data_IF_825332886792
#
_entry.id   IF_825332886792
#
_cell.length_a   1.000
_cell.length_b   1.000
_cell.length_c   1.000
_cell.angle_alpha   90.00
_cell.angle_beta   90.00
_cell.angle_gamma   90.00
#
_symmetry.space_group_name_H-M   'P 1'
#
loop_
_entity.id
_entity.type
_entity.pdbx_description
1 polymer ?
#
# COMPACT_ATOMS: atom_id res chain seq x y z
N UNK A 1 -1.70 4.52 -25.85
CA UNK A 1 -1.91 3.87 -24.40
C UNK A 1 -3.34 3.51 -24.35
N UNK A 2 -4.08 4.51 -24.77
CA UNK A 2 -5.50 3.80 -25.42
C UNK A 2 -6.08 2.05 -25.93
N UNK A 3 -4.93 2.16 -26.96
CA UNK A 3 -5.12 0.39 -27.08
C UNK A 3 -4.60 -0.75 -26.69
N UNK A 4 -3.94 -0.41 -25.51
CA UNK A 4 -3.55 -1.66 -24.22
C UNK A 4 -4.43 -2.17 -23.52
N UNK A 5 -5.37 -1.01 -22.94
CA UNK A 5 -6.33 -0.93 -21.92
C UNK A 5 -7.73 -1.06 -22.42
N UNK A 6 -8.16 -1.15 -23.80
CA UNK A 6 -8.97 -1.65 -24.58
C UNK A 6 -9.03 -3.30 -24.42
N UNK A 7 -7.96 -4.20 -24.77
CA UNK A 7 -7.59 -5.36 -25.01
C UNK A 7 -7.97 -6.16 -23.51
N UNK A 8 -6.96 -5.17 -22.12
CA UNK A 8 -7.11 -5.75 -20.74
C UNK A 8 -8.43 -5.87 -20.61
N UNK A 9 -9.35 -4.82 -21.10
CA UNK A 9 -10.66 -4.40 -20.24
C UNK A 9 -11.43 -5.81 -21.42
N UNK A 10 -11.41 -5.64 -22.19
CA UNK A 10 -11.93 -6.97 -23.10
C UNK A 10 -11.54 -8.37 -22.67
N UNK A 11 -10.33 -8.28 -22.44
CA UNK A 11 -10.15 -9.96 -21.48
C UNK A 11 -10.81 -10.60 -20.28
N UNK A 12 -10.31 -9.26 -19.81
CA UNK A 12 -11.73 -8.60 -18.26
C UNK A 12 -12.79 -9.27 -18.36
N UNK A 13 -13.66 -8.79 -19.66
CA UNK A 13 -14.98 -8.94 -19.72
C UNK A 13 -15.63 -10.49 -20.10
N UNK A 14 -14.44 -11.24 -20.79
CA UNK A 14 -14.47 -12.28 -20.59
C UNK A 14 -14.84 -13.52 -19.41
N UNK A 15 -13.71 -12.59 -18.47
CA UNK A 15 -13.90 -13.48 -17.09
C UNK A 15 -15.01 -13.31 -16.00
N UNK A 16 -16.23 -12.58 -16.66
CA UNK A 16 -17.50 -12.05 -15.99
C UNK A 16 -17.43 -10.93 -15.34
N UNK A 17 -17.20 -9.84 -15.62
CA UNK A 17 -17.08 -8.73 -15.24
C UNK A 17 -18.06 -7.64 -15.44
N UNK A 18 -18.65 -6.93 -15.03
CA UNK A 18 -19.79 -6.38 -15.20
C UNK A 18 -20.21 -5.34 -16.39
N UNK A 19 -20.95 -5.54 -16.79
CA UNK A 19 -20.90 -4.98 -18.15
C UNK A 19 -20.94 -3.69 -18.18
N UNK A 20 -20.93 -2.95 -16.39
CA UNK A 20 -21.35 -1.37 -16.43
C UNK A 20 -20.61 -1.49 -14.71
N UNK A 21 -19.71 -1.60 -14.87
CA UNK A 21 -19.21 -0.90 -13.26
C UNK A 21 -19.20 -0.08 -13.01
N UNK A 22 -19.48 -0.36 -11.52
CA UNK A 22 -19.63 0.91 -10.35
C UNK A 22 -18.45 1.25 -9.72
N UNK A 23 -18.52 2.99 -9.88
CA UNK A 23 -17.19 3.51 -9.10
C UNK A 23 -17.65 3.26 -7.53
N UNK A 24 -16.62 3.44 -6.69
CA UNK A 24 -16.83 3.55 -5.41
C UNK A 24 -15.41 4.22 -4.82
N UNK A 25 -16.35 5.04 -4.07
CA UNK A 25 -15.16 6.09 -2.95
C UNK A 25 -14.72 5.59 -1.69
N UNK A 26 -13.61 5.15 -1.50
CA UNK A 26 -13.35 4.60 0.35
C UNK A 26 -12.69 5.88 0.78
N UNK A 27 -12.96 6.81 0.86
CA UNK A 27 -12.17 7.99 1.66
C UNK A 27 -11.55 7.93 3.00
N UNK A 28 -10.89 8.72 3.54
CA UNK A 28 -10.60 8.41 5.77
C UNK A 28 -11.95 8.50 6.12
N UNK A 29 -12.38 9.42 6.06
CA UNK A 29 -14.22 9.35 6.37
C UNK A 29 -14.97 8.07 6.34
N UNK A 30 -15.14 7.46 5.48
CA UNK A 30 -15.65 6.12 5.67
C UNK A 30 -14.75 5.13 5.74
N UNK A 31 -13.49 4.90 5.84
CA UNK A 31 -12.90 4.14 5.96
C UNK A 31 -13.18 3.87 7.54
N UNK A 32 -12.87 4.99 8.35
CA UNK A 32 -13.11 5.50 9.74
C UNK A 32 -11.69 4.58 10.87
N UNK A 33 -11.84 3.34 11.22
CA UNK A 33 -10.88 2.69 11.93
C UNK A 33 -10.06 2.45 10.64
N UNK A 34 -8.64 2.02 11.11
CA UNK A 34 -7.53 1.54 10.58
C UNK A 34 -7.06 0.86 11.22
N UNK A 35 -6.52 -0.65 9.94
CA UNK A 35 -6.15 -1.56 10.97
C UNK A 35 -4.58 -1.66 10.92
N UNK A 36 -4.11 -2.84 11.45
CA UNK A 36 -2.95 -3.00 11.93
C UNK A 36 -2.35 -4.37 11.80
N UNK A 37 -3.42 -5.26 11.40
CA UNK A 37 -3.70 -6.59 10.97
C UNK A 37 -4.70 -6.75 10.03
N UNK A 38 -4.39 -8.06 9.21
CA UNK A 38 -4.81 -8.61 8.07
C UNK A 38 -5.24 -9.47 8.57
N UNK A 39 -6.70 -9.92 8.38
CA UNK A 39 -7.51 -11.12 9.45
C UNK A 39 -8.88 -10.86 9.75
N UNK A 40 -9.75 -12.09 10.04
CA UNK A 40 -11.19 -12.06 9.39
C UNK A 40 -12.03 -11.68 10.61
N UNK A 41 -11.19 -10.69 11.59
CA UNK A 41 -12.18 -10.23 13.05
C UNK A 41 -12.10 -8.82 12.43
N UNK A 42 -12.18 -7.96 11.20
CA UNK A 42 -12.41 -6.80 11.30
C UNK A 42 -13.66 -6.65 10.13
N UNK A 43 -14.50 -6.04 10.69
CA UNK A 43 -15.58 -5.88 9.73
C UNK A 43 -15.38 -5.15 8.22
N UNK A 44 -16.06 -5.02 7.39
CA UNK A 44 -16.17 -4.77 6.13
C UNK A 44 -16.27 -3.35 6.11
N UNK A 45 -15.61 -1.96 5.55
CA UNK A 45 -15.85 -1.30 5.70
C UNK A 45 -17.02 -0.58 4.04
N UNK A 46 -16.39 -1.36 2.94
CA UNK A 46 -17.35 -1.53 1.80
C UNK A 46 -17.37 -2.37 0.94
N UNK A 47 -18.49 -2.84 0.46
CA UNK A 47 -18.88 -3.82 -0.80
C UNK A 47 -18.97 -3.73 -1.40
N UNK A 48 -18.28 -4.31 -3.23
CA UNK A 48 -18.59 -4.35 -4.40
C UNK A 48 -18.90 -5.40 -5.21
N UNK A 49 -19.47 -5.10 -6.00
CA UNK A 49 -19.52 -6.53 -7.02
C UNK A 49 -18.47 -6.80 -7.88
N UNK A 50 -17.68 -7.99 -8.44
CA UNK A 50 -16.85 -8.13 -9.28
C UNK A 50 -17.11 -7.47 -10.25
N UNK A 51 -15.60 -6.92 -10.42
CA UNK A 51 -15.52 -5.85 -12.15
C UNK A 51 -16.04 -4.26 -11.57
N UNK A 52 -16.45 -4.36 -10.35
CA UNK A 52 -16.48 -2.51 -10.22
C UNK A 52 -15.01 -2.32 -9.59
N UNK A 53 -15.11 -0.54 -9.86
CA UNK A 53 -14.01 0.34 -9.56
C UNK A 53 -13.86 0.98 -8.23
N UNK A 54 -12.92 0.62 -7.31
CA UNK A 54 -12.82 1.30 -5.94
C UNK A 54 -12.23 2.37 -6.13
N UNK A 55 -11.90 3.68 -6.03
CA UNK A 55 -10.80 4.84 -5.46
C UNK A 55 -10.71 5.19 -4.01
N UNK A 56 -9.22 4.41 -3.67
CA UNK A 56 -8.87 4.49 -2.15
C UNK A 56 -8.39 5.85 -1.88
N UNK A 57 -8.53 6.14 -0.75
CA UNK A 57 -7.57 7.28 0.11
C UNK A 57 -6.78 6.56 1.00
N UNK A 58 -5.65 6.13 0.50
CA UNK A 58 -4.59 5.75 1.67
C UNK A 58 -3.94 6.47 2.60
N UNK A 59 -3.74 6.00 3.65
CA UNK A 59 -2.28 7.09 4.54
C UNK A 59 -1.13 6.31 4.39
N UNK A 60 -0.07 7.24 4.25
CA UNK A 60 0.99 6.69 4.25
C UNK A 60 1.32 5.61 5.81
N UNK A 61 2.52 4.82 5.86
CA UNK A 61 2.60 3.80 6.88
C UNK A 61 3.16 4.80 8.58
N UNK A 62 3.42 5.89 8.65
CA UNK A 62 3.56 6.22 9.52
C UNK A 62 1.97 7.05 9.82
N UNK A 63 1.47 6.71 9.54
CA UNK A 63 0.17 7.59 9.45
C UNK A 63 0.34 9.07 9.41
N UNK A 64 0.46 10.03 8.83
CA UNK A 64 1.37 11.54 8.90
C UNK A 64 2.12 11.84 10.41
N UNK A 65 2.77 10.82 11.01
CA UNK A 65 2.75 11.50 12.17
C UNK A 65 4.74 11.58 11.82
N UNK A 66 5.11 11.51 10.68
CA UNK A 66 6.42 11.92 10.55
C UNK A 66 6.14 13.01 9.64
N UNK A 67 6.10 14.08 10.27
CA UNK A 67 6.02 15.38 9.26
C UNK A 67 7.08 16.21 8.84
N UNK A 68 8.07 16.11 9.27
CA UNK A 68 9.46 16.80 9.26
C UNK A 68 10.15 16.08 9.47
N UNK A 69 11.57 16.27 9.31
CA UNK A 69 13.11 15.50 9.27
C UNK A 69 13.39 15.14 10.87
N UNK A 70 12.56 16.31 11.45
CA UNK A 70 13.00 15.88 13.21
C UNK A 70 12.28 15.11 13.84
N UNK A 71 10.98 14.55 13.04
CA UNK A 71 10.08 13.54 13.68
C UNK A 71 10.63 12.08 13.65
N UNK A 72 11.51 12.21 14.50
CA UNK A 72 12.22 10.58 14.20
C UNK A 72 11.18 9.34 14.40
N UNK A 73 11.18 8.21 13.61
CA UNK A 73 9.90 7.43 13.96
C UNK A 73 10.22 6.88 15.45
N UNK A 74 11.04 6.38 15.83
CA UNK A 74 11.39 5.87 17.15
C UNK A 74 10.82 6.89 18.15
N UNK A 75 10.20 7.58 17.96
CA UNK A 75 9.95 8.89 19.21
C UNK A 75 8.38 9.71 18.72
N UNK A 76 7.77 9.56 17.59
CA UNK A 76 6.40 9.73 17.41
C UNK A 76 5.66 8.69 16.56
N UNK A 77 6.33 7.18 16.51
CA UNK A 77 5.76 6.03 16.31
C UNK A 77 5.26 5.12 17.63
N UNK A 78 4.24 4.48 17.52
CA UNK A 78 4.19 3.04 18.40
C UNK A 78 4.15 1.97 17.69
N UNK A 79 5.68 1.90 18.18
CA UNK A 79 5.55 0.39 17.51
C UNK A 79 5.04 -1.20 18.00
N UNK A 80 4.14 -2.15 17.28
CA UNK A 80 4.55 -1.97 15.87
C UNK A 80 3.31 -1.79 15.07
N UNK A 81 2.33 -0.18 15.60
CA UNK A 81 1.13 0.19 14.61
C UNK A 81 2.05 1.15 13.80
N UNK A 82 2.29 0.56 12.97
CA UNK A 82 2.46 1.02 11.30
C UNK A 82 1.88 0.56 10.48
N UNK A 83 2.37 1.26 9.41
CA UNK A 83 1.47 0.71 7.74
C UNK A 83 -0.03 0.14 8.01
N UNK A 84 -0.60 1.37 8.12
CA UNK A 84 -2.11 1.45 8.45
C UNK A 84 -2.99 0.62 7.15
N UNK A 85 -4.19 0.27 7.02
CA UNK A 85 -4.50 -0.30 6.19
C UNK A 85 -5.85 -0.41 5.72
N UNK A 86 -6.42 0.09 5.00
CA UNK A 86 -7.88 0.30 4.35
C UNK A 86 -8.42 -1.00 4.62
N UNK A 87 -9.70 -0.95 4.06
CA UNK A 87 -10.31 -1.93 3.89
C UNK A 87 -11.09 -2.48 6.32
N UNK A 88 -11.54 -3.86 5.63
CA UNK A 88 -11.63 -5.23 4.05
C UNK A 88 -12.69 -4.49 3.71
N UNK A 89 -12.68 -4.63 2.00
CA UNK A 89 -13.79 -4.30 1.22
C UNK A 89 -14.11 -5.86 0.77
N UNK A 90 -15.55 -5.92 1.19
CA UNK A 90 -15.98 -7.47 0.91
C UNK A 90 -16.24 -7.30 -0.79
N UNK A 91 -15.96 -8.50 -1.38
CA UNK A 91 -16.20 -8.79 -2.71
C UNK A 91 -17.53 -9.40 -3.14
N UNK A 92 -18.89 -9.29 -3.79
CA UNK A 92 -19.74 -9.94 -4.00
C UNK A 92 -19.83 -11.22 -4.38
N UNK A 93 -19.82 -12.32 -3.89
CA UNK A 93 -19.95 -14.08 -4.02
C UNK A 93 -18.39 -14.37 -4.09
N UNK A 94 -17.46 -14.17 -3.85
CA UNK A 94 -16.20 -14.55 -3.86
C UNK A 94 -16.10 -15.25 -2.47
N UNK A 95 -15.62 -16.36 -2.73
CA UNK A 95 -15.62 -17.62 -2.02
C UNK A 95 -13.71 -18.44 -1.80
N UNK A 96 -13.91 -19.10 -0.37
CA UNK A 96 -12.47 -19.66 -0.37
C UNK A 96 -12.13 -20.33 -1.40
N UNK A 97 -11.26 -20.09 -1.88
CA UNK A 97 -10.02 -21.29 -3.28
C UNK A 97 -10.38 -20.45 -4.25
N UNK A 98 -11.09 -19.29 -4.46
CA UNK A 98 -11.20 -18.18 -5.46
C UNK A 98 -9.68 -17.27 -5.81
N UNK A 99 -9.58 -16.94 -6.96
CA UNK A 99 -8.28 -16.67 -7.51
C UNK A 99 -9.17 -14.84 -7.51
N UNK A 100 -8.09 -14.01 -6.80
CA UNK A 100 -8.85 -12.46 -7.35
C UNK A 100 -7.88 -11.81 -8.03
N UNK A 101 -8.21 -10.95 -9.31
CA UNK A 101 -8.03 -10.45 -9.98
C UNK A 101 -7.49 -9.09 -9.36
N UNK A 102 -6.71 -8.41 -8.91
CA UNK A 102 -7.04 -6.97 -8.77
C UNK A 102 -5.90 -5.64 -9.78
N UNK A 103 -6.94 -5.05 -11.15
CA UNK A 103 -6.05 -4.02 -11.86
C UNK A 103 -5.82 -2.74 -10.93
N UNK A 104 -4.38 -2.69 -11.14
CA UNK A 104 -4.15 -1.08 -10.54
C UNK A 104 -4.60 0.59 -11.83
N UNK A 105 -5.62 0.84 -11.38
CA UNK A 105 -5.67 1.73 -12.74
C UNK A 105 -4.69 2.97 -12.78
N UNK A 106 -4.71 3.69 -11.56
CA UNK A 106 -3.53 4.59 -11.27
C UNK A 106 -2.94 5.03 -9.81
N UNK A 107 -2.06 5.37 -9.59
CA UNK A 107 -1.61 6.39 -8.53
C UNK A 107 -1.58 7.73 -8.49
N UNK A 108 -2.13 8.30 -7.57
CA UNK A 108 -1.83 10.11 -7.23
C UNK A 108 -1.09 10.15 -5.86
N UNK A 109 -0.09 11.34 -6.22
CA UNK A 109 0.44 11.72 -4.74
C UNK A 109 -0.62 12.43 -4.03
N UNK A 110 -0.84 12.19 -2.66
CA UNK A 110 -1.75 12.70 -2.20
C UNK A 110 -1.66 14.45 -1.71
N UNK A 111 -2.65 15.64 -2.08
CA UNK A 111 -2.03 16.88 -1.45
C UNK A 111 -1.56 17.51 -2.67
N UNK A 112 -1.54 18.97 -2.21
CA UNK A 112 -1.20 19.60 -3.35
C UNK A 112 0.37 19.96 -3.34
N UNK A 113 0.98 19.82 -2.58
CA UNK A 113 2.82 19.35 -2.45
C UNK A 113 3.16 18.05 -1.79
N UNK A 114 2.36 16.78 -2.31
CA UNK A 114 2.95 15.47 -2.08
C UNK A 114 4.27 15.56 -1.37
N UNK A 115 4.36 14.57 -0.28
CA UNK A 115 6.11 14.37 -0.10
C UNK A 115 6.24 13.28 0.51
N UNK A 116 6.84 11.77 0.12
CA UNK A 116 7.43 11.08 0.13
C UNK A 116 8.12 11.07 1.77
N UNK A 117 8.01 9.92 2.48
CA UNK A 117 9.13 9.67 4.00
C UNK A 117 9.91 8.65 3.63
N UNK A 118 11.53 9.00 3.81
CA UNK A 118 12.47 8.24 3.50
C UNK A 118 13.04 8.05 4.62
N UNK A 119 12.94 6.89 5.32
CA UNK A 119 13.30 6.69 6.86
C UNK A 119 14.37 5.57 7.27
N UNK A 120 15.60 5.55 8.10
CA UNK A 120 16.21 5.14 8.49
C UNK A 120 15.62 4.40 10.21
N UNK A 121 15.18 3.31 10.16
CA UNK A 121 14.73 3.15 11.81
C UNK A 121 15.39 2.03 12.53
N UNK A 122 15.57 2.41 13.66
CA UNK A 122 16.18 0.96 14.81
C UNK A 122 15.52 0.19 14.67
N UNK A 123 16.20 -1.15 14.25
CA UNK A 123 15.77 -2.51 14.31
C UNK A 123 15.11 -2.58 12.92
N UNK A 124 14.78 -1.73 11.92
CA UNK A 124 14.51 -2.12 10.85
C UNK A 124 15.30 -2.10 9.53
N UNK A 125 15.93 -3.10 8.57
CA UNK A 125 16.99 -2.95 7.61
C UNK A 125 18.28 -3.95 8.23
N UNK A 126 18.85 -4.24 7.15
CA UNK A 126 20.23 -4.75 7.37
C UNK A 126 20.75 -3.97 8.16
N UNK A 127 21.07 -2.73 8.41
CA UNK A 127 22.26 -1.81 8.61
C UNK A 127 21.46 -0.56 9.62
N UNK A 128 20.63 -1.66 10.49
CA UNK A 128 20.07 -0.47 11.28
C UNK A 128 19.84 -0.84 12.80
N UNK A 129 21.17 -2.11 13.25
CA UNK A 129 20.83 -2.25 14.49
C UNK A 129 20.07 -3.58 15.04
N UNK A 130 20.16 -4.72 14.06
CA UNK A 130 19.15 -5.32 14.59
C UNK A 130 20.07 -6.67 15.20
N UNK A 131 19.40 -7.41 16.31
CA UNK A 131 20.20 -8.39 16.71
C UNK A 131 21.09 -9.36 16.03
N UNK A 132 20.93 -9.36 14.52
CA UNK A 132 21.57 -10.08 13.88
C UNK A 132 22.27 -9.96 12.66
N UNK A 133 22.10 -8.43 12.92
CA UNK A 133 23.33 -7.59 12.32
C UNK A 133 24.61 -6.64 13.51
N UNK A 134 24.42 -6.66 14.88
CA UNK A 134 24.72 -6.10 15.60
C UNK A 134 26.87 -6.44 15.33
N UNK A 135 26.96 -7.37 14.76
CA UNK A 135 28.05 -7.97 14.78
C UNK A 135 28.92 -7.77 13.20
N UNK A 136 28.34 -7.27 12.54
CA UNK A 136 28.60 -6.74 10.85
C UNK A 136 28.74 -5.56 10.69
N UNK A 137 28.38 -4.29 11.25
CA UNK A 137 28.75 -3.10 11.22
C UNK A 137 27.79 -2.49 12.69
N UNK A 138 28.67 -1.09 12.90
CA UNK A 138 28.15 -0.21 13.86
C UNK A 138 26.71 0.22 13.07
N UNK A 139 25.80 0.33 13.94
CA UNK A 139 24.16 0.76 13.95
C UNK A 139 24.42 2.28 13.42
N UNK A 140 23.83 1.66 11.94
CA UNK A 140 23.55 4.03 11.06
C UNK A 140 22.34 4.21 12.34
N UNK A 141 23.03 5.62 12.08
CA UNK A 141 21.60 6.65 13.24
C UNK A 141 20.44 6.25 12.62
N UNK A 142 19.34 7.15 13.06
CA UNK A 142 18.03 6.94 12.79
C UNK A 142 17.80 8.40 11.87
N UNK A 143 17.56 8.20 10.76
CA UNK A 143 17.16 9.86 9.86
C UNK A 143 16.22 9.45 9.22
N UNK A 144 15.44 11.02 8.90
CA UNK A 144 14.08 11.11 8.22
C UNK A 144 14.53 11.75 7.34
N UNK A 145 14.28 11.72 6.30
CA UNK A 145 14.54 12.63 4.86
C UNK A 145 12.63 12.79 4.70
N UNK A 146 12.54 14.06 3.97
CA UNK A 146 11.33 14.34 3.27
C UNK A 146 11.15 14.60 1.78
N UNK A 147 10.96 14.01 0.97
CA UNK A 147 11.44 14.05 -0.76
C UNK A 147 10.06 14.78 -1.12
N UNK A 148 10.13 15.58 -1.94
CA UNK A 148 8.72 16.04 -3.12
C UNK A 148 8.56 15.41 -4.21
N UNK A 149 7.09 15.23 -4.39
CA UNK A 149 6.84 14.29 -4.91
C UNK A 149 5.84 14.53 -6.44
N UNK A 150 5.94 14.03 -7.36
CA UNK A 150 4.85 14.88 -8.31
C UNK A 150 4.81 13.76 -9.23
N UNK A 151 4.02 13.71 -10.28
CA UNK A 151 4.04 12.63 -11.34
C UNK A 151 4.72 12.55 -12.43
N UNK A 152 6.02 13.46 -12.29
CA UNK A 152 6.78 13.51 -12.96
C UNK A 152 8.51 13.07 -12.36
N UNK A 153 8.22 13.02 -11.01
CA UNK A 153 9.31 12.56 -10.60
C UNK A 153 8.99 12.38 -8.85
N UNK A 154 10.89 11.73 -8.66
CA UNK A 154 10.93 11.95 -6.93
C UNK A 154 12.11 12.65 -6.73
N UNK A 155 11.98 13.77 -6.44
CA UNK A 155 12.94 14.67 -6.04
C UNK A 155 13.98 14.11 -5.10
N UNK A 156 14.78 13.66 -5.08
CA UNK A 156 15.64 12.76 -4.39
C UNK A 156 16.56 13.93 -3.55
N UNK A 157 17.47 14.80 -4.43
CA UNK A 157 18.25 16.05 -4.33
C UNK A 157 18.37 17.06 -4.97
N UNK A 158 18.69 18.58 -5.09
CA UNK A 158 18.86 19.24 -5.95
C UNK A 158 19.89 18.34 -7.39
N UNK A 159 20.17 17.14 -7.37
CA UNK A 159 20.90 17.10 -8.70
C UNK A 159 20.63 15.62 -9.19
N UNK A 160 19.57 14.74 -8.00
CA UNK A 160 18.96 13.67 -8.59
C UNK A 160 17.73 13.75 -8.36
N UNK A 161 16.90 13.37 -9.83
CA UNK A 161 15.31 12.88 -9.49
C UNK A 161 15.23 11.98 -10.06
N UNK A 162 14.31 11.02 -9.55
CA UNK A 162 13.99 9.17 -9.69
C UNK A 162 12.75 9.74 -10.47
N UNK A 163 12.51 8.68 -11.78
CA UNK A 163 11.72 8.65 -12.26
C UNK A 163 10.10 8.22 -11.08
N UNK A 164 8.93 9.10 -11.37
CA UNK A 164 7.58 8.71 -10.60
C UNK A 164 6.97 7.46 -11.01
N UNK A 165 7.62 6.05 -10.26
CA UNK A 165 6.75 5.16 -10.61
C UNK A 165 6.83 4.41 -9.63
N UNK A 166 5.16 4.13 -9.09
CA UNK A 166 4.18 4.03 -7.78
C UNK A 166 4.14 3.15 -7.60
N UNK A 167 4.23 2.42 -6.65
CA UNK A 167 3.33 0.85 -6.20
C UNK A 167 2.45 0.77 -4.86
N UNK A 168 1.80 -0.11 -4.90
CA UNK A 168 1.27 -0.47 -3.42
C UNK A 168 1.92 -1.20 -2.77
N UNK A 169 2.39 -1.01 -1.89
CA UNK A 169 3.72 -2.15 -0.78
C UNK A 169 2.48 -3.46 -0.41
N UNK A 170 1.27 -3.19 0.28
CA UNK A 170 0.20 -4.09 0.52
C UNK A 170 -0.91 -3.95 0.50
N UNK A 171 -0.82 -5.08 -0.24
CA UNK A 171 -2.28 -5.62 -1.17
C UNK A 171 -2.29 -7.27 -0.73
N UNK A 172 -3.54 -7.58 0.07
CA UNK A 172 -3.47 -8.81 0.36
C UNK A 172 -5.26 -9.23 0.77
N UNK A 173 -5.65 -10.17 0.97
CA UNK A 173 -7.36 -10.81 0.96
C UNK A 173 -7.12 -11.37 2.69
N UNK A 174 -7.78 -11.42 3.50
CA UNK A 174 -8.04 -11.90 4.71
C UNK A 174 -7.82 -13.07 4.89
N UNK A 175 -7.17 -13.70 5.58
CA UNK A 175 -6.80 -14.82 6.80
C UNK A 175 -8.17 -15.40 6.73
N UNK A 176 -7.89 -16.94 6.61
CA UNK A 176 -9.71 -17.85 7.44
C UNK A 176 -9.77 -17.55 9.11
N UNK A 177 -8.67 -17.49 9.70
CA UNK A 177 -8.52 -17.43 11.11
C UNK A 177 -7.19 -16.69 11.88
N UNK A 178 -6.41 -16.62 11.15
CA UNK A 178 -5.26 -15.64 11.85
C UNK A 178 -5.61 -14.32 11.58
N UNK A 179 -4.60 -13.33 12.63
CA UNK A 179 -4.53 -12.31 12.17
C UNK A 179 -3.38 -12.23 12.31
N UNK A 180 -2.40 -11.13 11.03
CA UNK A 180 -1.29 -11.21 10.84
C UNK A 180 -0.88 -9.46 10.68
N UNK A 181 -0.01 -9.38 11.18
CA UNK A 181 0.47 -7.98 11.50
C UNK A 181 1.14 -7.66 10.16
N UNK A 182 0.46 -6.00 9.53
CA UNK A 182 0.82 -5.11 8.44
C UNK A 182 1.93 -5.27 7.78
N UNK A 183 2.69 -5.26 8.67
CA UNK A 183 4.48 -5.04 7.76
C UNK A 183 5.00 -6.51 7.72
N UNK A 184 3.85 -8.07 7.78
CA UNK A 184 4.40 -9.08 7.07
C UNK A 184 3.76 -9.67 5.83
N UNK A 185 4.56 -9.99 4.37
CA UNK A 185 4.20 -10.61 3.61
C UNK A 185 3.83 -12.20 4.31
N UNK A 186 2.50 -13.20 3.34
CA UNK A 186 2.53 -14.28 3.45
C UNK A 186 1.52 -14.65 2.74
N UNK A 187 1.48 -16.13 2.63
CA UNK A 187 0.08 -16.81 1.41
C UNK A 187 -0.85 -15.98 1.42
N UNK A 188 -1.56 -14.83 2.19
CA UNK A 188 -2.33 -13.74 2.07
C UNK A 188 -2.05 -12.61 1.37
N UNK A 189 -1.00 -12.92 0.60
CA UNK A 189 -0.20 -11.59 0.05
C UNK A 189 0.46 -10.41 1.04
N UNK A 190 0.12 -9.65 1.50
CA UNK A 190 0.51 -8.38 2.97
C UNK A 190 1.07 -7.23 2.34
N UNK A 191 2.30 -7.22 2.86
CA UNK A 191 3.63 -6.39 2.72
C UNK A 191 4.61 -6.80 1.90
N UNK A 192 3.93 -6.60 0.45
CA UNK A 192 4.88 -7.36 -0.47
C UNK A 192 6.15 -6.65 -0.81
N UNK A 193 5.69 -5.35 -1.05
CA UNK A 193 6.49 -4.29 -1.22
C UNK A 193 7.35 -4.84 -3.30
N UNK A 194 6.46 -4.84 -3.80
CA UNK A 194 6.74 -5.36 -4.80
C UNK A 194 6.64 -3.88 -5.77
N UNK A 195 7.81 -3.78 -6.68
CA UNK A 195 7.91 -2.50 -7.37
C UNK A 195 6.95 -2.72 -8.81
N UNK A 196 6.56 -3.92 -8.88
CA UNK A 196 5.95 -4.13 -10.23
C UNK A 196 4.51 -3.94 -10.02
N UNK A 197 3.68 -3.74 -8.53
CA UNK A 197 2.45 -3.81 -8.48
C UNK A 197 2.13 -2.38 -8.25
N UNK A 198 2.03 -1.92 -9.44
CA UNK A 198 2.00 -0.55 -10.03
C UNK A 198 0.64 0.01 -10.93
N UNK A 199 0.48 1.25 -11.60
CA UNK A 199 -0.29 1.57 -13.01
C UNK A 199 -0.28 0.64 -13.87
N UNK A 200 -1.35 0.14 -14.11
CA UNK A 200 -1.52 -1.07 -15.43
C UNK A 200 -0.66 -2.20 -15.14
N UNK A 201 -0.97 -2.72 -14.28
CA UNK A 201 -0.34 -4.05 -13.38
C UNK A 201 -1.77 -4.97 -13.01
N UNK A 202 -1.39 -5.83 -13.20
CA UNK A 202 -2.86 -7.03 -12.73
C UNK A 202 -2.01 -8.11 -11.40
N UNK A 203 -2.58 -7.82 -10.29
CA UNK A 203 -2.17 -9.05 -9.27
C UNK A 203 -3.10 -9.74 -8.75
N UNK A 204 -2.42 -10.95 -9.31
CA UNK A 204 -3.39 -12.20 -8.82
C UNK A 204 -3.28 -12.93 -7.29
#
# INVERSE_FOLDING_TARGET
>A
MTHWLDKSLAAMRGLGWAKSPRTHELTEAKQGVYHYTIGPYSSEVLRIAPGDRVIVETRDAFEGKVKTEEDLPSKVLRMPFVNPQNGPIMIEGAEKGDVLAVYIESMIPRGENPRGTCAMIPQFGALSGTSLTALLAEDLPEIVRKIDVDEQGVYWSKRVTLPYKPHIGTLSCSPEIDSINTLTPDQHGGNMDLPDMGPGSITY
#
